data_IF_559182142172
#
_entry.id   IF_559182142172
#
_cell.length_a   1.000
_cell.length_b   1.000
_cell.length_c   1.000
_cell.angle_alpha   90.00
_cell.angle_beta   90.00
_cell.angle_gamma   90.00
#
_symmetry.space_group_name_H-M   'P 1'
#
loop_
_entity.id
_entity.type
_entity.pdbx_description
1 polymer ?
#
# COMPACT_ATOMS: atom_id res chain seq x y z
N UNK A 1 1.02 5.66 24.36
CA UNK A 1 2.39 4.55 24.41
C UNK A 1 3.60 5.57 24.49
N UNK A 2 4.10 6.34 23.50
CA UNK A 2 5.79 6.83 23.37
C UNK A 2 5.17 8.21 24.46
N UNK A 3 4.53 9.15 24.44
CA UNK A 3 3.89 9.88 25.34
C UNK A 3 3.56 9.37 26.71
N UNK A 4 2.66 8.43 26.98
CA UNK A 4 2.27 7.85 28.50
C UNK A 4 3.26 6.77 29.04
N UNK A 5 3.63 6.21 27.85
CA UNK A 5 4.62 4.89 28.38
C UNK A 5 6.13 5.17 28.57
N UNK A 6 6.53 6.11 27.54
CA UNK A 6 8.14 6.62 27.40
C UNK A 6 8.60 7.57 27.62
N UNK A 7 7.64 8.78 28.14
CA UNK A 7 7.98 10.09 28.80
C UNK A 7 8.23 10.86 27.33
N UNK A 8 7.40 10.64 26.52
CA UNK A 8 7.93 11.53 25.12
C UNK A 8 9.78 10.96 24.47
N UNK A 9 10.08 10.14 24.97
CA UNK A 9 11.23 9.98 24.70
C UNK A 9 11.11 8.34 23.70
N UNK A 10 11.51 8.65 22.72
CA UNK A 10 11.94 7.39 21.72
C UNK A 10 12.90 6.32 22.19
N UNK A 11 12.32 5.07 22.37
CA UNK A 11 13.20 4.01 22.65
C UNK A 11 14.59 3.97 22.04
N UNK A 12 15.62 3.57 22.34
CA UNK A 12 16.91 3.36 21.56
C UNK A 12 17.15 2.00 21.23
N UNK A 13 16.04 1.09 22.13
CA UNK A 13 15.97 -0.49 22.35
C UNK A 13 15.60 -0.85 21.10
N UNK A 14 16.13 -1.75 20.24
CA UNK A 14 14.79 -2.42 18.89
C UNK A 14 13.60 -3.15 19.26
N UNK A 15 13.72 -4.30 20.08
CA UNK A 15 13.05 -4.66 20.92
C UNK A 15 11.68 -3.79 21.52
N UNK A 16 11.90 -2.88 22.19
CA UNK A 16 10.94 -2.11 22.65
C UNK A 16 10.70 -0.85 21.48
N UNK A 17 11.41 -0.45 20.25
CA UNK A 17 10.81 0.23 19.13
C UNK A 17 9.66 -0.58 18.59
N UNK A 18 9.71 -2.16 18.48
CA UNK A 18 9.03 -3.28 17.78
C UNK A 18 7.54 -3.53 18.57
N UNK A 19 7.79 -2.97 20.03
CA UNK A 19 6.65 -2.87 20.56
C UNK A 19 5.54 -1.66 20.10
N UNK A 20 5.91 -0.74 19.42
CA UNK A 20 5.12 -0.25 19.25
C UNK A 20 4.05 -0.07 18.30
N UNK A 21 2.93 0.21 18.01
CA UNK A 21 2.04 -0.09 16.88
C UNK A 21 2.55 0.27 15.59
N UNK A 22 2.13 -0.38 14.87
CA UNK A 22 3.23 0.11 13.52
C UNK A 22 4.63 -0.12 12.51
N UNK A 23 5.43 -0.51 13.77
CA UNK A 23 6.74 -0.21 13.72
C UNK A 23 6.95 -1.88 13.54
N UNK A 24 7.56 -1.99 12.40
CA UNK A 24 8.14 -3.33 12.22
C UNK A 24 9.43 -3.60 12.29
N UNK A 25 10.51 -4.28 11.96
CA UNK A 25 11.50 -4.90 11.78
C UNK A 25 12.41 -3.98 10.95
N UNK A 26 11.96 -3.29 10.03
CA UNK A 26 12.66 -2.35 9.28
C UNK A 26 12.71 -1.06 10.20
N UNK A 27 11.48 -0.46 10.66
CA UNK A 27 11.74 0.98 10.99
C UNK A 27 12.35 0.83 12.67
N UNK A 28 12.45 -0.24 12.86
CA UNK A 28 12.92 -0.87 14.62
C UNK A 28 14.47 -0.30 14.06
N UNK A 29 15.32 -0.87 12.75
CA UNK A 29 16.52 -1.30 12.96
C UNK A 29 16.72 0.29 12.31
N UNK A 30 15.68 0.96 11.11
CA UNK A 30 16.62 2.20 11.16
C UNK A 30 16.44 3.54 11.68
N UNK A 31 15.46 3.81 13.28
CA UNK A 31 15.27 4.23 14.05
C UNK A 31 17.13 4.03 15.08
N UNK A 32 16.49 2.62 15.08
CA UNK A 32 18.07 2.35 16.43
C UNK A 32 19.60 2.73 15.61
N UNK A 33 19.41 2.13 14.36
CA UNK A 33 21.05 2.03 13.31
C UNK A 33 21.28 3.84 13.26
N UNK A 34 20.91 4.22 12.76
CA UNK A 34 20.49 6.19 12.31
C UNK A 34 20.40 6.75 13.52
N UNK A 35 19.67 6.97 14.41
CA UNK A 35 19.63 7.86 15.70
C UNK A 35 20.19 7.47 16.76
N UNK A 36 20.77 5.96 17.15
CA UNK A 36 20.96 6.06 18.81
C UNK A 36 22.57 5.01 18.13
N UNK A 37 22.82 5.29 17.03
CA UNK A 37 24.15 4.00 16.18
C UNK A 37 24.13 2.45 17.12
N UNK A 38 22.51 2.03 17.25
CA UNK A 38 23.05 0.62 17.08
C UNK A 38 23.27 -0.10 16.11
N UNK A 39 24.31 -1.49 16.26
CA UNK A 39 24.49 -2.27 15.29
C UNK A 39 23.49 -2.85 14.71
N UNK A 40 21.99 -2.88 14.74
CA UNK A 40 21.34 -3.02 13.77
C UNK A 40 21.06 -3.22 12.46
N UNK A 41 20.70 -4.05 11.88
CA UNK A 41 20.79 -4.43 10.42
C UNK A 41 19.20 -3.74 9.75
N UNK A 42 18.99 -3.00 8.89
CA UNK A 42 17.67 -2.73 7.95
C UNK A 42 17.86 -3.25 6.80
N UNK A 43 16.67 -3.81 6.30
CA UNK A 43 16.49 -4.51 4.85
C UNK A 43 14.90 -3.99 4.53
N UNK A 44 15.51 -3.51 3.18
CA UNK A 44 13.79 -3.01 2.30
C UNK A 44 14.44 -3.63 0.85
N UNK A 45 13.20 -3.54 0.22
CA UNK A 45 13.25 -4.43 -1.51
C UNK A 45 14.64 -3.55 -2.16
N UNK A 46 15.22 -2.59 -1.81
CA UNK A 46 16.57 -2.10 -2.56
C UNK A 46 17.59 -2.74 -1.81
N UNK A 47 17.75 -2.79 -0.34
CA UNK A 47 19.01 -3.43 0.39
C UNK A 47 18.59 -5.15 -0.26
N UNK A 48 17.58 -5.71 -0.20
CA UNK A 48 17.77 -6.96 -0.34
C UNK A 48 18.16 -7.25 -1.97
N UNK A 49 17.80 -6.40 -2.38
CA UNK A 49 18.61 -6.53 -4.19
C UNK A 49 20.19 -6.27 -4.63
N UNK A 50 20.76 -4.93 -3.74
CA UNK A 50 22.07 -5.08 -3.55
C UNK A 50 23.05 -6.15 -3.17
N UNK A 51 22.67 -6.88 -1.98
CA UNK A 51 22.69 -8.16 -1.27
C UNK A 51 22.79 -9.37 -2.20
N UNK A 52 22.02 -9.73 -2.48
CA UNK A 52 21.67 -10.49 -3.71
C UNK A 52 22.74 -10.48 -4.65
N UNK A 53 22.70 -9.25 -5.95
CA UNK A 53 23.06 -9.14 -6.55
C UNK A 53 25.15 -9.20 -6.18
N UNK A 54 25.03 -8.94 -4.78
CA UNK A 54 26.75 -8.59 -4.17
C UNK A 54 27.24 -10.00 -3.86
N UNK A 55 26.23 -10.77 -3.60
CA UNK A 55 26.70 -11.76 -3.18
C UNK A 55 26.32 -12.98 -4.64
N UNK A 56 25.95 -12.16 -5.74
CA UNK A 56 25.12 -13.41 -6.73
C UNK A 56 24.32 -14.52 -6.00
N UNK A 57 23.19 -14.10 -5.05
CA UNK A 57 21.93 -14.98 -4.87
C UNK A 57 20.87 -14.84 -5.53
N UNK A 58 21.10 -16.13 -6.13
CA UNK A 58 19.87 -16.22 -7.52
C UNK A 58 18.47 -16.69 -6.71
N UNK A 59 17.36 -16.36 -7.65
CA UNK A 59 16.14 -16.89 -7.21
C UNK A 59 14.89 -15.26 -6.82
N UNK A 60 14.11 -15.54 -6.31
CA UNK A 60 13.25 -14.71 -5.87
C UNK A 60 13.58 -13.51 -4.64
N UNK A 61 13.36 -12.26 -4.33
CA UNK A 61 13.94 -11.92 -3.34
C UNK A 61 13.71 -12.62 -1.99
N UNK A 62 14.63 -12.48 -1.37
CA UNK A 62 14.58 -12.89 -0.01
C UNK A 62 15.29 -12.44 0.88
N UNK A 63 14.19 -12.19 1.33
CA UNK A 63 13.91 -11.67 3.02
C UNK A 63 14.86 -11.84 4.07
N UNK A 64 14.80 -13.47 4.33
CA UNK A 64 15.24 -13.96 5.33
C UNK A 64 16.74 -14.10 5.44
N UNK A 65 17.45 -14.50 4.07
CA UNK A 65 18.75 -14.65 4.12
C UNK A 65 19.28 -12.82 3.85
N UNK A 66 18.58 -12.07 2.96
CA UNK A 66 19.21 -10.96 3.49
C UNK A 66 19.62 -10.33 4.75
N UNK A 67 18.44 -10.46 5.34
CA UNK A 67 18.37 -10.07 7.08
C UNK A 67 19.75 -10.65 7.68
N UNK A 68 19.80 -11.86 7.55
CA UNK A 68 21.13 -12.48 7.89
C UNK A 68 22.37 -11.86 7.63
N UNK A 69 22.47 -12.20 6.53
CA UNK A 69 23.51 -11.05 5.74
C UNK A 69 23.59 -10.04 6.05
N UNK A 70 22.94 -9.02 6.34
CA UNK A 70 22.78 -7.63 6.65
C UNK A 70 23.20 -7.64 8.27
N UNK A 71 22.89 -8.25 8.83
CA UNK A 71 23.44 -8.22 10.45
C UNK A 71 24.68 -8.76 10.29
N UNK A 72 25.47 -9.72 9.60
CA UNK A 72 26.71 -10.08 9.13
C UNK A 72 28.26 -8.60 8.76
N UNK A 73 26.97 -7.66 8.56
CA UNK A 73 27.69 -6.43 7.98
C UNK A 73 27.63 -5.77 8.56
N UNK A 74 26.57 -4.96 9.17
CA UNK A 74 26.31 -3.87 9.60
C UNK A 74 27.21 -3.90 11.42
N UNK A 75 27.21 -5.44 11.92
CA UNK A 75 28.03 -6.06 12.83
C UNK A 75 29.64 -5.34 12.82
N UNK A 76 30.04 -5.44 11.28
CA UNK A 76 31.65 -4.97 11.10
C UNK A 76 31.58 -3.62 10.61
N UNK A 77 30.01 -3.04 10.81
CA UNK A 77 30.16 -1.37 10.30
C UNK A 77 30.75 -0.31 11.12
N UNK A 78 31.82 0.31 11.02
CA UNK A 78 32.07 1.44 11.94
C UNK A 78 31.12 2.30 12.06
N UNK A 79 30.22 2.74 11.25
CA UNK A 79 29.31 3.44 11.40
C UNK A 79 27.83 3.05 11.14
N UNK A 80 27.35 1.88 11.60
CA UNK A 80 26.03 1.48 11.53
C UNK A 80 24.66 2.42 11.03
N UNK A 81 24.81 3.42 11.07
CA UNK A 81 23.67 4.04 10.77
C UNK A 81 24.12 4.28 9.03
N UNK A 82 25.27 5.05 9.16
CA UNK A 82 25.83 5.67 7.80
C UNK A 82 26.16 3.92 6.93
N UNK A 83 26.45 3.07 7.26
CA UNK A 83 25.83 1.51 6.36
C UNK A 83 25.02 1.47 5.96
N UNK A 84 24.04 1.85 6.79
CA UNK A 84 22.67 0.88 6.47
C UNK A 84 22.10 2.50 5.24
N UNK A 85 22.18 3.92 5.48
CA UNK A 85 21.44 4.23 5.03
C UNK A 85 22.18 4.44 3.70
N UNK A 86 23.59 4.02 3.39
CA UNK A 86 24.85 4.44 2.16
C UNK A 86 24.15 3.01 1.56
N UNK A 87 23.40 1.49 2.21
CA UNK A 87 23.12 0.50 1.40
C UNK A 87 21.47 1.00 0.46
N UNK A 88 20.72 1.18 1.82
CA UNK A 88 19.35 1.68 0.95
C UNK A 88 19.65 2.80 0.04
N UNK A 89 20.56 3.41 0.09
CA UNK A 89 20.79 5.05 -1.16
C UNK A 89 21.47 4.33 -2.55
N UNK A 90 22.38 3.23 -1.81
CA UNK A 90 23.06 2.94 -3.41
C UNK A 90 21.76 1.83 -4.07
N UNK A 91 20.73 1.33 -3.48
CA UNK A 91 20.27 0.51 -3.90
C UNK A 91 18.92 1.23 -4.78
N UNK A 92 18.69 2.13 -4.47
CA UNK A 92 17.84 3.38 -4.74
C UNK A 92 18.55 4.01 -6.10
N UNK A 93 19.82 4.20 -5.84
CA UNK A 93 20.02 5.29 -6.93
C UNK A 93 20.95 4.54 -8.18
N UNK A 94 22.13 3.58 -7.51
CA UNK A 94 22.90 2.91 -8.62
C UNK A 94 22.16 1.52 -9.12
N UNK A 95 22.16 1.01 -8.08
CA UNK A 95 21.77 -0.56 -8.26
C UNK A 95 20.54 -0.78 -8.10
N UNK A 96 20.05 -0.15 -9.33
CA UNK A 96 18.15 -0.18 -9.73
C UNK A 96 17.77 -1.26 -10.24
N UNK A 97 16.02 -1.47 -9.92
CA UNK A 97 16.25 -2.65 -11.03
C UNK A 97 15.95 -2.71 -12.26
N UNK A 98 15.79 -3.83 -12.82
CA UNK A 98 16.32 -3.97 -14.44
C UNK A 98 18.13 -3.55 -14.45
N UNK A 99 17.82 -3.01 -15.45
CA UNK A 99 19.56 -2.29 -15.47
C UNK A 99 20.23 -1.46 -14.46
N UNK A 100 21.07 -1.96 -13.71
CA UNK A 100 21.82 -0.78 -12.55
C UNK A 100 23.30 -0.70 -13.42
N UNK A 101 23.66 0.34 -12.70
CA UNK A 101 24.92 1.32 -12.99
C UNK A 101 25.90 0.67 -12.02
N UNK A 102 26.65 -0.42 -12.80
CA UNK A 102 27.38 -1.31 -12.26
C UNK A 102 29.05 -0.87 -13.17
N UNK A 103 29.01 0.47 -13.52
CA UNK A 103 30.30 1.27 -14.51
C UNK A 103 30.57 2.16 -13.06
N UNK A 104 29.83 2.61 -12.61
CA UNK A 104 29.67 4.05 -11.79
C UNK A 104 29.48 3.37 -9.72
N UNK A 105 29.10 1.80 -10.03
CA UNK A 105 29.15 1.06 -8.40
C UNK A 105 30.15 1.23 -7.65
N UNK A 106 30.26 2.12 -6.36
CA UNK A 106 31.57 1.42 -5.71
C UNK A 106 31.41 0.24 -4.93
N UNK A 107 30.79 -0.80 -5.30
CA UNK A 107 30.80 -2.12 -4.96
C UNK A 107 31.34 -3.15 -6.28
N UNK A 108 30.86 -2.16 -7.08
CA UNK A 108 31.29 -3.08 -8.51
C UNK A 108 32.32 -4.37 -8.38
N UNK A 109 33.88 -3.86 -7.76
CA UNK A 109 34.76 -4.69 -7.97
C UNK A 109 34.61 -5.79 -6.82
N UNK A 110 33.53 -5.94 -5.77
CA UNK A 110 33.39 -6.63 -4.88
C UNK A 110 32.01 -7.77 -5.15
N UNK A 111 31.42 -7.02 -6.22
CA UNK A 111 30.03 -7.69 -6.81
C UNK A 111 30.01 -8.92 -7.34
N UNK A 112 29.98 -10.27 -7.01
CA UNK A 112 30.16 -11.57 -7.99
C UNK A 112 28.81 -10.98 -9.01
N UNK A 113 27.82 -10.52 -8.73
CA UNK A 113 26.34 -10.79 -10.03
C UNK A 113 27.36 -9.75 -11.03
N UNK A 114 27.73 -8.60 -10.53
CA UNK A 114 28.93 -7.89 -11.38
C UNK A 114 29.66 -7.95 -12.32
N UNK A 115 30.17 -9.06 -11.48
CA UNK A 115 31.53 -10.03 -12.61
C UNK A 115 31.36 -10.71 -13.12
N UNK A 116 29.82 -11.50 -13.05
CA UNK A 116 29.71 -12.40 -13.60
C UNK A 116 28.52 -11.86 -15.01
N UNK A 117 28.16 -10.98 -15.06
CA UNK A 117 27.03 -10.43 -16.08
C UNK A 117 25.86 -10.86 -15.77
N UNK A 118 25.43 -11.19 -14.08
CA UNK A 118 24.23 -11.22 -14.20
C UNK A 118 23.06 -10.64 -12.85
N UNK A 119 23.40 -9.15 -12.78
CA UNK A 119 23.06 -8.32 -12.34
C UNK A 119 21.76 -7.99 -12.50
N UNK A 120 21.46 -8.04 -13.88
CA UNK A 120 19.87 -7.65 -13.68
C UNK A 120 18.71 -8.95 -13.80
N UNK A 121 19.17 -9.78 -13.84
CA UNK A 121 18.51 -10.94 -13.55
C UNK A 121 18.23 -11.64 -11.90
N UNK A 122 19.26 -10.82 -11.49
CA UNK A 122 18.85 -10.77 -9.91
C UNK A 122 18.12 -9.45 -9.25
N UNK A 123 17.37 -9.71 -7.96
CA UNK A 123 16.66 -11.17 -7.90
C UNK A 123 15.75 -11.78 -8.99
N UNK A 124 15.38 -12.63 -9.35
CA UNK A 124 14.16 -12.71 -10.24
C UNK A 124 13.17 -12.74 -9.85
N UNK A 125 12.06 -12.16 -10.59
CA UNK A 125 10.56 -11.42 -10.46
C UNK A 125 9.74 -13.05 -9.24
N UNK A 126 9.00 -12.54 -8.52
CA UNK A 126 8.28 -13.58 -7.46
C UNK A 126 7.19 -14.09 -8.70
N UNK A 127 6.72 -15.09 -8.96
CA UNK A 127 5.69 -15.33 -9.65
C UNK A 127 4.47 -14.74 -8.97
N UNK A 128 3.83 -14.17 -9.77
CA UNK A 128 2.11 -13.29 -9.40
C UNK A 128 1.31 -14.19 -9.08
N UNK A 129 1.12 -13.55 -7.55
CA UNK A 129 -0.08 -14.69 -6.97
C UNK A 129 -1.23 -13.99 -8.24
N UNK A 130 -2.26 -15.03 -8.52
CA UNK A 130 -3.42 -14.79 -9.15
C UNK A 130 -4.25 -13.98 -8.15
N UNK A 131 -4.54 -13.21 -8.28
CA UNK A 131 -5.47 -11.76 -7.49
C UNK A 131 -6.70 -12.45 -7.59
N UNK A 132 -7.18 -12.79 -6.15
CA UNK A 132 -8.71 -12.84 -6.21
C UNK A 132 -9.58 -11.95 -6.53
N UNK A 133 -10.81 -12.23 -7.72
CA UNK A 133 -11.41 -11.26 -8.06
C UNK A 133 -12.95 -10.98 -7.04
N UNK A 134 -13.14 -9.75 -7.23
CA UNK A 134 -14.14 -9.33 -6.40
C UNK A 134 -15.00 -8.75 -7.06
N UNK A 135 -16.26 -8.65 -7.45
CA UNK A 135 -17.05 -7.57 -8.12
C UNK A 135 -17.51 -6.60 -6.71
N UNK A 136 -18.06 -5.54 -7.24
CA UNK A 136 -18.16 -4.21 -6.51
C UNK A 136 -19.25 -3.59 -7.45
N UNK A 137 -20.82 -3.63 -6.82
CA UNK A 137 -21.60 -2.90 -7.29
C UNK A 137 -22.21 -1.49 -6.72
N UNK A 138 -21.81 -0.49 -7.05
CA UNK A 138 -21.91 0.75 -6.44
C UNK A 138 -22.85 1.59 -6.71
N UNK A 139 -23.38 2.25 -6.10
CA UNK A 139 -24.34 3.44 -6.26
C UNK A 139 -23.85 4.46 -5.73
N UNK A 140 -23.71 5.60 -6.58
CA UNK A 140 -24.24 6.99 -6.72
C UNK A 140 -24.90 7.78 -6.49
N UNK A 141 -25.63 8.15 -4.93
CA UNK A 141 -26.74 8.70 -4.82
C UNK A 141 -26.92 9.59 -4.74
N UNK A 142 -27.46 10.98 -5.13
CA UNK A 142 -27.33 12.47 -5.06
C UNK A 142 -28.93 12.78 -4.92
N UNK A 143 -29.15 13.41 -3.90
CA UNK A 143 -29.82 14.17 -3.36
C UNK A 143 -30.76 15.79 -3.66
N UNK A 144 -31.60 16.30 -3.71
CA UNK A 144 -31.95 17.76 -4.53
C UNK A 144 -30.68 18.39 -4.06
N UNK A 145 -30.30 18.77 -2.79
CA UNK A 145 -29.33 19.40 -2.58
C UNK A 145 -27.89 18.86 -3.13
N UNK A 146 -27.38 18.53 -3.61
CA UNK A 146 -26.06 17.90 -4.76
C UNK A 146 -25.14 17.05 -3.51
N UNK A 147 -25.95 16.65 -2.49
CA UNK A 147 -25.08 15.79 -1.50
C UNK A 147 -25.00 14.51 -1.68
N UNK A 148 -24.16 13.43 -1.30
CA UNK A 148 -23.89 11.89 -1.65
C UNK A 148 -24.39 11.43 -0.16
N UNK A 149 -24.63 10.14 -0.96
CA UNK A 149 -25.07 9.54 0.31
C UNK A 149 -24.43 8.12 0.64
N UNK A 150 -23.38 8.43 1.99
CA UNK A 150 -22.14 7.65 2.14
C UNK A 150 -22.49 6.13 3.20
N UNK A 151 -21.46 5.44 3.31
CA UNK A 151 -21.84 4.62 4.14
C UNK A 151 -20.52 3.97 4.91
N UNK A 152 -20.58 3.47 6.09
CA UNK A 152 -18.82 3.43 6.16
C UNK A 152 -18.58 1.84 6.60
N UNK A 153 -17.81 1.42 5.75
CA UNK A 153 -17.43 0.03 5.41
C UNK A 153 -17.28 -0.37 7.57
N UNK A 154 -16.74 -2.11 7.02
CA UNK A 154 -17.02 -2.42 8.59
C UNK A 154 -15.40 -2.31 9.30
N UNK A 155 -15.24 -2.71 10.03
CA UNK A 155 -13.88 -2.51 11.24
C UNK A 155 -13.00 -3.29 10.57
N UNK A 156 -13.01 -4.28 9.61
CA UNK A 156 -12.32 -5.86 9.02
C UNK A 156 -12.30 -5.37 7.38
N UNK A 157 -10.98 -5.68 7.07
CA UNK A 157 -11.26 -6.52 5.37
C UNK A 157 -10.64 -5.06 4.62
N UNK A 158 -11.32 -5.44 3.52
CA UNK A 158 -10.85 -4.01 2.49
C UNK A 158 -11.41 -3.13 2.60
N UNK A 159 -10.33 -2.09 3.07
CA UNK A 159 -10.59 -0.44 3.21
C UNK A 159 -11.57 -0.02 4.59
N UNK A 160 -11.07 -1.28 5.28
CA UNK A 160 -11.73 -1.19 6.48
C UNK A 160 -12.04 0.36 7.05
N UNK A 161 -13.48 0.53 8.08
CA UNK A 161 -13.34 1.81 8.26
C UNK A 161 -13.75 3.08 7.37
N UNK A 162 -13.15 2.81 6.12
CA UNK A 162 -13.35 3.94 4.98
C UNK A 162 -14.93 4.18 4.91
N UNK A 163 -15.22 5.36 4.45
CA UNK A 163 -16.35 5.69 3.85
C UNK A 163 -16.26 5.13 2.11
N UNK A 164 -17.54 4.87 1.90
CA UNK A 164 -17.91 4.76 0.35
C UNK A 164 -19.41 5.21 -0.09
N UNK A 165 -19.89 4.69 -1.18
CA UNK A 165 -21.00 5.21 -1.74
C UNK A 165 -21.76 4.15 -1.52
N UNK A 166 -22.61 3.58 -1.30
CA UNK A 166 -23.59 2.67 -1.02
C UNK A 166 -23.11 0.99 -1.81
N UNK A 167 -22.35 -0.12 -1.33
CA UNK A 167 -21.62 -0.92 -2.62
C UNK A 167 -22.17 -2.48 -2.39
N UNK A 168 -22.58 -3.51 -3.59
CA UNK A 168 -22.65 -4.51 -2.25
C UNK A 168 -21.51 -5.40 -2.95
N UNK A 169 -20.77 -6.64 -2.71
CA UNK A 169 -19.60 -6.99 -2.72
C UNK A 169 -20.08 -8.42 -3.13
N UNK A 170 -19.10 -9.08 -3.92
CA UNK A 170 -19.04 -10.52 -4.31
C UNK A 170 -17.83 -11.25 -4.91
N UNK A 171 -18.18 -12.33 -4.65
CA UNK A 171 -16.51 -13.06 -4.90
C UNK A 171 -17.16 -13.37 -6.25
N UNK A 172 -18.16 -13.84 -6.50
CA UNK A 172 -18.87 -15.00 -7.46
C UNK A 172 -18.98 -14.28 -9.16
N UNK A 173 -19.48 -12.95 -8.92
CA UNK A 173 -20.77 -12.54 -10.11
C UNK A 173 -21.05 -10.73 -9.59
N UNK A 174 -21.06 -10.23 -10.85
CA UNK A 174 -21.56 -8.70 -10.21
C UNK A 174 -23.21 -8.38 -10.09
N UNK A 175 -23.48 -8.16 -8.78
CA UNK A 175 -24.71 -7.89 -8.30
C UNK A 175 -25.69 -6.81 -9.46
N UNK A 176 -26.87 -6.95 -9.71
CA UNK A 176 -27.86 -6.13 -10.45
C UNK A 176 -28.27 -5.11 -9.67
N UNK A 177 -28.66 -4.14 -10.56
CA UNK A 177 -29.57 -2.78 -10.38
C UNK A 177 -30.64 -3.48 -8.87
N UNK A 178 -31.58 -4.07 -9.19
CA UNK A 178 -32.29 -4.77 -8.92
C UNK A 178 -32.12 -5.24 -7.21
N UNK A 179 -31.35 -5.75 -7.14
CA UNK A 179 -30.50 -6.15 -5.62
C UNK A 179 -30.12 -4.93 -4.68
N UNK A 180 -29.97 -3.93 -5.42
CA UNK A 180 -29.62 -2.54 -4.68
C UNK A 180 -30.40 -1.42 -4.62
N UNK A 181 -31.83 -1.61 -5.34
CA UNK A 181 -33.01 -0.58 -5.24
C UNK A 181 -33.89 -1.00 -3.83
N UNK A 182 -33.89 -2.13 -3.28
CA UNK A 182 -34.37 -2.37 -1.90
C UNK A 182 -33.61 -1.56 -0.91
N UNK A 183 -32.00 -1.79 -0.68
CA UNK A 183 -31.47 -1.02 0.40
C UNK A 183 -31.50 0.39 0.19
N UNK A 184 -31.49 0.92 -0.56
CA UNK A 184 -31.63 2.49 -1.27
C UNK A 184 -32.54 3.21 -1.10
N UNK A 185 -34.33 2.36 -0.98
CA UNK A 185 -35.15 3.14 -1.61
C UNK A 185 -35.42 3.83 -2.64
N UNK A 186 -34.91 3.58 -3.80
CA UNK A 186 -34.98 4.28 -4.73
C UNK A 186 -35.62 3.51 -5.84
N UNK A 187 -36.43 4.22 -6.45
CA UNK A 187 -37.41 3.35 -8.06
C UNK A 187 -36.43 3.76 -9.01
N UNK A 188 -35.05 4.65 -9.64
CA UNK A 188 -34.89 4.97 -11.02
C UNK A 188 -33.36 4.52 -10.30
N UNK A 189 -32.35 3.56 -10.82
CA UNK A 189 -30.99 3.44 -10.94
C UNK A 189 -31.00 3.27 -12.35
N UNK A 190 -29.56 4.18 -12.90
CA UNK A 190 -29.16 3.88 -14.13
C UNK A 190 -27.27 3.45 -14.30
N UNK A 191 -27.01 3.46 -15.46
CA UNK A 191 -25.75 2.42 -15.14
C UNK A 191 -24.86 3.89 -15.65
N UNK A 192 -23.45 4.09 -15.31
CA UNK A 192 -22.88 5.59 -15.38
C UNK A 192 -21.25 4.86 -15.90
N UNK A 193 -21.23 3.75 -15.50
CA UNK A 193 -19.60 3.35 -16.02
C UNK A 193 -19.25 1.93 -15.24
N UNK A 194 -17.86 1.43 -15.95
CA UNK A 194 -17.41 -0.13 -15.27
C UNK A 194 -15.67 0.42 -15.22
N UNK A 195 -15.32 -0.19 -14.44
CA UNK A 195 -13.63 -0.19 -14.21
C UNK A 195 -13.09 -1.52 -13.29
N UNK A 196 -11.86 -1.75 -13.45
CA UNK A 196 -10.74 -2.60 -12.78
C UNK A 196 -10.27 -1.45 -11.82
N UNK A 197 -10.43 -1.95 -10.55
CA UNK A 197 -9.34 -1.57 -9.27
C UNK A 197 -8.30 -2.52 -8.59
N UNK A 198 -7.03 -2.57 -8.89
CA UNK A 198 -5.96 -3.37 -8.82
C UNK A 198 -5.33 -3.01 -7.36
N UNK A 199 -5.27 -4.22 -6.29
CA UNK A 199 -4.20 -4.22 -5.37
C UNK A 199 -3.51 -5.21 -5.45
N UNK A 200 -2.82 -5.14 -4.11
CA UNK A 200 -1.80 -6.08 -4.19
C UNK A 200 -2.44 -8.00 -3.94
N UNK A 201 -3.51 -8.08 -3.31
CA UNK A 201 -4.40 -8.91 -3.66
C UNK A 201 -5.30 -9.61 -4.37
N UNK A 202 -6.40 -8.06 -4.61
CA UNK A 202 -7.21 -8.25 -5.23
C UNK A 202 -7.50 -7.70 -6.15
N UNK A 203 -8.41 -7.91 -7.14
CA UNK A 203 -8.73 -7.42 -8.59
C UNK A 203 -9.89 -6.94 -8.34
N UNK A 204 -10.44 -5.95 -8.29
CA UNK A 204 -12.13 -5.20 -7.93
C UNK A 204 -12.61 -4.97 -9.32
N UNK A 205 -13.74 -5.18 -9.64
CA UNK A 205 -14.50 -5.12 -10.66
C UNK A 205 -15.72 -3.79 -10.54
N UNK A 206 -15.69 -2.62 -10.27
CA UNK A 206 -16.78 -2.13 -10.20
C UNK A 206 -17.85 -2.02 -11.29
N UNK A 207 -19.40 -2.08 -11.14
CA UNK A 207 -19.84 -1.60 -11.76
C UNK A 207 -21.03 -0.31 -11.31
N UNK A 208 -20.66 0.79 -11.69
CA UNK A 208 -21.33 2.33 -11.05
C UNK A 208 -22.69 2.04 -11.96
N UNK A 209 -23.43 2.55 -10.56
CA UNK A 209 -24.69 2.87 -11.19
C UNK A 209 -24.93 4.66 -10.32
N UNK A 210 -26.04 5.27 -11.02
CA UNK A 210 -26.28 6.84 -10.09
C UNK A 210 -27.72 6.87 -9.93
N UNK A 211 -28.52 7.26 -8.76
CA UNK A 211 -29.58 7.25 -8.27
C UNK A 211 -29.83 8.56 -7.82
N UNK A 212 -30.99 8.66 -7.56
CA UNK A 212 -31.98 9.90 -6.67
C UNK A 212 -33.27 9.09 -5.93
N UNK A 213 -33.16 10.34 -5.39
CA UNK A 213 -34.14 9.46 -3.89
C UNK A 213 -34.41 8.62 -3.13
N UNK A 214 -33.21 8.77 -3.26
CA UNK A 214 -32.29 7.66 -1.89
C UNK A 214 -32.98 8.38 -0.72
N UNK A 215 -33.25 6.76 0.11
CA UNK A 215 -33.09 7.19 1.81
C UNK A 215 -31.87 6.54 2.24
N UNK A 216 -31.43 7.52 3.17
CA UNK A 216 -30.11 7.37 3.99
C UNK A 216 -30.19 5.55 4.74
N UNK A 217 -30.97 5.53 5.58
CA UNK A 217 -31.64 4.25 6.15
C UNK A 217 -30.94 4.50 7.85
N UNK A 218 -30.31 2.98 7.82
CA UNK A 218 -29.42 3.07 9.15
C UNK A 218 -28.07 3.05 8.93
N UNK A 219 -27.19 3.44 9.48
CA UNK A 219 -25.49 3.39 8.83
C UNK A 219 -24.68 3.65 7.79
N UNK A 220 -25.79 5.25 7.15
CA UNK A 220 -25.23 6.07 5.86
C UNK A 220 -25.97 7.05 6.25
N UNK A 221 -25.32 8.43 5.48
CA UNK A 221 -25.40 9.78 5.42
C UNK A 221 -24.84 10.50 4.51
N UNK A 222 -25.55 11.31 4.41
CA UNK A 222 -25.74 12.53 3.06
C UNK A 222 -24.81 13.07 3.26
N UNK A 223 -23.69 13.21 2.64
CA UNK A 223 -22.24 14.19 3.10
C UNK A 223 -22.19 15.49 1.89
N UNK A 224 -22.23 16.41 2.12
CA UNK A 224 -21.97 17.38 1.62
C UNK A 224 -20.73 17.47 0.50
N UNK A 225 -20.74 17.78 -0.66
CA UNK A 225 -19.34 17.95 -1.66
C UNK A 225 -18.46 18.15 -1.06
N UNK A 226 -18.51 19.41 -0.41
CA UNK A 226 -17.13 20.21 -0.24
C UNK A 226 -16.41 19.17 0.96
N UNK A 227 -17.08 18.10 1.65
CA UNK A 227 -16.96 18.30 2.94
C UNK A 227 -16.08 16.08 2.38
N UNK A 228 -16.11 16.40 1.38
CA UNK A 228 -15.69 15.02 0.67
C UNK A 228 -14.86 14.82 0.95
N UNK A 229 -13.34 15.60 0.78
CA UNK A 229 -12.07 16.09 0.86
C UNK A 229 -11.28 15.47 2.27
N UNK A 230 -12.65 15.92 3.50
CA UNK A 230 -12.26 15.70 4.46
C UNK A 230 -12.52 14.10 5.21
N UNK A 231 -13.08 13.43 4.60
CA UNK A 231 -13.27 11.96 4.55
C UNK A 231 -12.18 11.10 4.09
N UNK A 232 -11.97 9.64 5.21
CA UNK A 232 -11.45 8.81 4.99
C UNK A 232 -12.13 7.83 4.12
N UNK A 233 -11.85 8.02 2.77
CA UNK A 233 -12.56 7.61 1.31
C UNK A 233 -11.03 6.98 0.25
N UNK A 234 -11.58 5.60 0.17
CA UNK A 234 -10.35 5.18 -1.07
C UNK A 234 -10.80 5.69 -2.37
N UNK A 235 -8.82 5.76 -3.29
CA UNK A 235 -8.91 5.77 -4.49
C UNK A 235 -9.79 5.29 -5.50
N UNK A 236 -10.16 3.40 -5.08
CA UNK A 236 -11.25 3.50 -5.52
C UNK A 236 -12.64 4.14 -5.76
N UNK A 237 -13.27 4.38 -4.04
CA UNK A 237 -14.49 5.04 -4.34
C UNK A 237 -14.35 6.69 -4.47
N UNK A 238 -13.26 7.31 -4.72
CA UNK A 238 -12.98 8.45 -5.57
C UNK A 238 -13.16 8.25 -6.48
N UNK A 239 -12.53 7.27 -7.30
CA UNK A 239 -13.24 7.21 -8.92
C UNK A 239 -14.84 6.62 -9.34
N UNK A 240 -15.07 5.84 -8.42
CA UNK A 240 -16.29 5.52 -8.29
C UNK A 240 -17.14 6.95 -8.34
N UNK A 241 -17.07 7.87 -7.54
CA UNK A 241 -18.13 8.82 -7.49
C UNK A 241 -17.46 9.68 -9.09
N UNK A 242 -16.61 9.94 -9.11
CA UNK A 242 -15.87 10.30 -10.66
C UNK A 242 -16.17 10.17 -11.90
N UNK A 243 -16.91 8.76 -12.09
CA UNK A 243 -17.50 8.09 -13.27
C UNK A 243 -19.25 8.82 -12.92
N UNK A 244 -19.63 9.23 -11.87
CA UNK A 244 -21.12 9.76 -11.71
C UNK A 244 -21.04 11.02 -12.29
N UNK A 245 -19.95 11.90 -12.09
CA UNK A 245 -19.76 13.06 -12.20
C UNK A 245 -20.05 14.16 -10.84
N UNK A 246 -19.26 12.81 -9.89
CA UNK A 246 -19.12 14.09 -9.12
C UNK A 246 -17.95 14.19 -8.49
N UNK A 247 -17.61 15.78 -8.66
CA UNK A 247 -16.12 15.98 -8.41
C UNK A 247 -15.76 16.69 -7.31
N UNK A 248 -14.51 16.26 -6.26
CA UNK A 248 -14.22 17.22 -5.63
C UNK A 248 -12.86 16.48 -4.75
N UNK A 249 -12.49 15.71 -5.52
CA UNK A 249 -11.35 14.81 -5.50
C UNK A 249 -10.71 15.32 -6.50
N UNK A 250 -9.26 15.63 -6.08
CA UNK A 250 -8.16 15.16 -6.39
C UNK A 250 -7.55 13.85 -6.25
N UNK A 251 -7.69 12.82 -7.45
CA UNK A 251 -7.45 11.42 -7.36
C UNK A 251 -5.80 11.13 -7.14
N UNK A 252 -5.65 10.94 -5.89
CA UNK A 252 -4.20 10.87 -5.86
C UNK A 252 -3.70 9.51 -7.18
N UNK A 253 -3.57 9.77 -7.68
CA UNK A 253 -3.03 8.69 -9.13
C UNK A 253 -1.72 7.85 -8.16
N UNK A 254 -2.53 6.78 -7.75
CA UNK A 254 -1.32 5.23 -7.26
C UNK A 254 -0.54 4.77 -8.60
#
# INVERSE_FOLDING_TARGET
MIRDEHASKIPSDPASLRALPGVGRYTAGAVSSIVFGKREPLVDGNVVRVLQRLDAVEGPPDESWSWGRAEVLVERAESPGVFNEALMELGATICTPGVPRCDVCPLARLCRASAHGVAEAIPAPRPRARRRLLYATSVVAIDRKGRVLLEERPPTGLWAKMWQCPTVERDDRQASPDELRPRLAVRHIEPVGRFEFLTTHRAVRFAVYRAWGARAGSGRKWIDRNELSELGLSSAHARVMACAGVEGFAAVSS
#
